data_IF_744744160091
#
_entry.id   IF_744744160091
#
_cell.length_a   1.000
_cell.length_b   1.000
_cell.length_c   1.000
_cell.angle_alpha   90.00
_cell.angle_beta   90.00
_cell.angle_gamma   90.00
#
_symmetry.space_group_name_H-M   'P 1'
#
loop_
_entity.id
_entity.type
_entity.pdbx_description
1 polymer ?
#
# COMPACT_ATOMS: atom_id res chain seq x y z
N UNK A 1 -2.99 14.64 -10.85
CA UNK A 1 -2.66 16.45 -10.76
C UNK A 1 -1.40 17.22 -10.17
N UNK A 2 -0.74 17.51 -11.17
CA UNK A 2 0.40 18.19 -10.69
C UNK A 2 0.61 19.15 -10.58
N UNK A 3 -0.64 19.74 -9.99
CA UNK A 3 -1.27 20.94 -9.62
C UNK A 3 -2.42 21.31 -8.92
N UNK A 4 -2.28 21.24 -7.25
CA UNK A 4 -3.25 20.70 -6.80
C UNK A 4 -3.96 22.00 -6.57
N UNK A 5 -5.23 22.75 -6.24
CA UNK A 5 -5.37 24.06 -6.52
C UNK A 5 -6.67 24.03 -5.38
N UNK A 6 -7.28 22.91 -5.55
CA UNK A 6 -8.08 22.70 -4.42
C UNK A 6 -7.83 22.14 -3.20
N UNK A 7 -8.39 22.42 -1.25
CA UNK A 7 -7.68 21.87 -0.20
C UNK A 7 -7.89 20.24 -0.55
N UNK A 8 -9.15 19.51 -0.81
CA UNK A 8 -9.48 18.46 -0.63
C UNK A 8 -8.00 17.50 -2.17
N UNK A 9 -7.81 18.44 -2.98
CA UNK A 9 -6.64 17.88 -4.23
C UNK A 9 -5.41 17.88 -3.43
N UNK A 10 -5.20 18.83 -2.52
CA UNK A 10 -4.23 18.68 -1.61
C UNK A 10 -3.68 17.31 -1.00
N UNK A 11 -4.78 17.22 -0.05
CA UNK A 11 -4.45 16.19 0.47
C UNK A 11 -4.50 14.81 -0.22
N UNK A 12 -5.70 14.58 -1.37
CA UNK A 12 -5.16 13.36 -2.21
C UNK A 12 -3.89 13.37 -3.07
N UNK A 13 -3.36 14.64 -3.52
CA UNK A 13 -1.91 14.06 -3.84
C UNK A 13 -0.86 14.31 -2.46
N UNK A 14 -1.29 13.79 -1.67
CA UNK A 14 -0.17 13.50 -0.55
C UNK A 14 -0.88 11.83 -0.78
N UNK A 15 -1.82 11.10 -1.12
CA UNK A 15 -2.18 9.78 -1.41
C UNK A 15 -1.38 9.21 -2.38
N UNK A 16 -1.26 9.73 -3.69
CA UNK A 16 -0.52 9.61 -5.00
C UNK A 16 0.28 8.84 -4.77
N UNK A 17 0.15 7.35 -5.44
CA UNK A 17 1.06 5.80 -5.51
C UNK A 17 1.62 6.75 -6.43
N UNK A 18 1.41 6.88 -7.35
CA UNK A 18 2.77 7.07 -8.93
C UNK A 18 3.68 7.90 -8.42
N UNK A 19 3.35 9.20 -7.33
CA UNK A 19 4.42 9.99 -7.21
C UNK A 19 5.42 9.07 -5.79
N UNK A 20 4.81 8.70 -5.00
CA UNK A 20 5.50 7.70 -4.21
C UNK A 20 6.26 7.01 -4.98
N UNK A 21 6.03 6.33 -5.61
CA UNK A 21 7.41 4.93 -5.91
C UNK A 21 7.79 5.66 -7.07
N UNK A 22 7.21 6.85 -8.30
CA UNK A 22 8.46 7.93 -8.58
C UNK A 22 9.61 8.07 -7.81
N UNK A 23 9.55 8.84 -6.79
CA UNK A 23 10.33 9.48 -5.66
C UNK A 23 11.31 7.92 -4.93
N UNK A 24 10.95 7.01 -4.74
CA UNK A 24 11.36 5.79 -4.68
C UNK A 24 12.32 5.21 -5.29
N UNK A 25 12.30 5.18 -6.63
CA UNK A 25 12.69 4.76 -7.73
C UNK A 25 14.02 5.52 -7.79
N UNK A 26 13.62 6.75 -8.35
CA UNK A 26 14.79 8.14 -7.61
C UNK A 26 15.57 8.12 -6.37
N UNK A 27 15.27 7.38 -5.62
CA UNK A 27 16.06 7.39 -4.68
C UNK A 27 16.69 6.68 -4.62
N UNK A 28 16.37 4.92 -5.19
CA UNK A 28 17.33 3.76 -4.62
C UNK A 28 17.99 3.56 -5.82
N UNK A 29 18.05 4.61 -6.72
CA UNK A 29 19.12 4.34 -8.56
C UNK A 29 20.63 4.34 -8.15
N UNK A 30 21.04 4.92 -6.95
CA UNK A 30 22.15 5.31 -7.08
C UNK A 30 23.14 3.65 -6.44
N UNK A 31 22.63 2.93 -6.21
CA UNK A 31 23.11 2.04 -5.52
C UNK A 31 21.72 0.56 -5.97
N UNK A 32 21.33 0.92 -7.46
CA UNK A 32 20.37 -0.46 -7.55
C UNK A 32 20.77 -1.59 -8.10
N UNK A 33 20.35 -2.94 -7.85
CA UNK A 33 21.28 -4.20 -8.38
C UNK A 33 20.38 -4.80 -9.18
N UNK A 34 18.92 -4.47 -9.13
CA UNK A 34 17.68 -5.73 -8.94
C UNK A 34 16.60 -4.79 -10.26
N UNK A 35 16.11 -5.17 -10.58
CA UNK A 35 14.86 -5.01 -11.66
C UNK A 35 13.57 -5.16 -10.62
N UNK A 36 14.02 -5.80 -9.43
CA UNK A 36 12.44 -5.87 -8.54
C UNK A 36 12.06 -4.25 -8.08
N UNK A 37 10.75 -4.23 -8.03
CA UNK A 37 10.62 -2.79 -7.43
C UNK A 37 11.13 -2.22 -6.01
N UNK A 38 10.89 -3.26 -4.64
CA UNK A 38 11.66 -3.30 -3.88
C UNK A 38 12.67 -3.70 -3.53
N UNK A 39 14.06 -2.98 -2.91
CA UNK A 39 14.82 -3.24 -2.82
C UNK A 39 15.77 -2.83 -1.60
N UNK A 40 16.68 -3.58 -0.83
CA UNK A 40 16.89 -3.67 0.18
C UNK A 40 18.06 -2.48 0.41
N UNK A 41 18.12 -1.72 1.62
CA UNK A 41 18.72 -0.45 1.92
C UNK A 41 20.01 -0.79 3.06
N UNK A 42 19.85 -1.92 3.54
CA UNK A 42 21.00 -2.73 4.36
C UNK A 42 22.17 -2.42 4.11
N UNK A 43 23.27 -2.39 4.94
CA UNK A 43 24.40 -2.50 4.46
C UNK A 43 25.20 -3.62 3.47
N UNK A 44 24.80 -4.88 4.21
CA UNK A 44 24.80 -5.91 3.02
C UNK A 44 24.12 -6.58 2.21
N UNK A 45 23.06 -5.78 2.01
CA UNK A 45 22.13 -6.17 1.13
C UNK A 45 21.85 -5.07 -0.25
N UNK A 46 22.51 -4.27 0.31
CA UNK A 46 21.99 -3.19 -0.80
C UNK A 46 21.33 -3.13 -2.47
N UNK A 47 20.67 -2.81 -2.52
CA UNK A 47 20.64 -2.74 -4.43
C UNK A 47 19.61 -3.77 -4.53
N UNK A 48 19.99 -4.94 -3.68
CA UNK A 48 19.20 -6.37 -4.00
C UNK A 48 17.67 -6.60 -3.73
N UNK A 49 16.79 -7.15 -4.12
CA UNK A 49 15.40 -7.64 -3.98
C UNK A 49 15.41 -8.14 -2.58
N UNK A 50 14.23 -7.59 -2.41
CA UNK A 50 13.44 -7.92 -0.32
C UNK A 50 12.45 -9.04 -0.72
N UNK A 51 12.41 -10.15 0.41
CA UNK A 51 11.43 -10.69 0.27
C UNK A 51 10.32 -10.36 0.89
N UNK A 52 9.29 -11.10 0.22
CA UNK A 52 7.42 -11.01 0.51
C UNK A 52 7.52 -10.73 2.12
N UNK A 53 8.52 -11.26 3.20
CA UNK A 53 8.28 -11.26 4.54
C UNK A 53 8.84 -10.15 4.93
N UNK A 54 9.87 -9.29 4.60
CA UNK A 54 10.48 -7.97 4.14
C UNK A 54 9.29 -6.96 3.88
N UNK A 55 8.48 -7.14 2.97
CA UNK A 55 7.50 -5.96 2.68
C UNK A 55 7.08 -6.26 3.59
N UNK A 56 6.04 -7.37 3.63
CA UNK A 56 5.17 -7.45 4.92
C UNK A 56 5.59 -7.02 6.48
N UNK A 57 6.26 -7.05 6.79
CA UNK A 57 6.81 -6.75 8.00
C UNK A 57 7.61 -4.93 7.66
N UNK A 58 7.87 -4.09 6.68
CA UNK A 58 7.60 -2.55 6.38
C UNK A 58 5.92 -2.54 6.42
N UNK A 59 5.18 -3.08 5.70
CA UNK A 59 3.65 -2.83 5.78
C UNK A 59 2.98 -2.51 7.14
N UNK A 60 3.59 -3.29 8.18
CA UNK A 60 2.78 -3.83 9.56
C UNK A 60 3.66 -2.34 10.39
N UNK A 61 4.83 -2.18 10.15
CA UNK A 61 5.38 -1.04 11.16
C UNK A 61 5.04 0.05 10.37
N UNK A 62 4.78 0.29 8.84
CA UNK A 62 3.91 1.90 8.86
C UNK A 62 2.60 1.95 9.27
N UNK A 63 1.62 0.64 9.51
CA UNK A 63 0.56 0.69 9.97
C UNK A 63 0.77 1.22 11.13
N UNK A 64 0.95 0.75 12.32
CA UNK A 64 1.34 1.05 13.41
C UNK A 64 2.02 2.49 14.02
N UNK A 65 2.90 2.81 12.80
CA UNK A 65 3.98 4.08 12.66
C UNK A 65 2.79 4.93 12.41
N UNK A 66 1.72 5.09 12.04
CA UNK A 66 0.37 5.74 11.28
C UNK A 66 -0.29 6.06 12.64
N UNK A 67 -0.72 4.86 13.46
CA UNK A 67 -1.44 5.09 14.36
C UNK A 67 -0.49 5.40 16.01
N UNK A 68 0.50 5.72 15.75
CA UNK A 68 1.25 6.01 17.19
C UNK A 68 1.44 7.57 16.45
N UNK A 69 1.67 8.25 15.39
CA UNK A 69 2.30 9.41 14.82
C UNK A 69 0.64 10.44 15.39
N UNK A 70 -0.58 9.89 15.03
CA UNK A 70 -1.79 10.29 15.61
C UNK A 70 -2.24 9.92 16.89
N UNK A 71 -1.33 9.33 18.02
CA UNK A 71 -2.21 9.16 19.03
C UNK A 71 -3.04 8.51 19.55
N UNK A 72 -3.55 7.23 18.80
CA UNK A 72 -3.99 6.15 18.43
C UNK A 72 -3.60 5.00 18.98
N UNK A 73 -4.58 4.24 19.72
CA UNK A 73 -3.78 2.70 19.77
C UNK A 73 -3.69 1.84 18.67
N UNK A 74 -2.81 1.50 18.25
CA UNK A 74 -1.99 0.40 17.34
C UNK A 74 -3.24 -0.88 17.55
N UNK A 75 -3.65 -1.43 16.30
CA UNK A 75 -4.69 -2.18 16.66
C UNK A 75 -3.64 -3.80 17.12
N UNK A 76 -4.21 -4.62 17.84
CA UNK A 76 -3.55 -5.92 18.24
C UNK A 76 -3.37 -6.63 17.40
N UNK A 77 -3.77 -6.34 16.29
CA UNK A 77 -3.63 -8.00 15.11
C UNK A 77 -3.30 -6.96 13.89
N UNK A 78 -2.12 -6.76 12.96
CA UNK A 78 -1.64 -5.97 12.09
C UNK A 78 -1.11 -6.98 11.02
N UNK A 79 -1.52 -7.45 9.90
CA UNK A 79 -0.88 -8.13 8.72
C UNK A 79 -0.87 -7.86 7.77
N UNK A 80 -0.20 -7.97 7.18
CA UNK A 80 0.28 -7.35 5.51
C UNK A 80 -1.57 -7.32 4.69
N UNK A 81 -1.99 -8.29 4.99
CA UNK A 81 -3.37 -8.97 4.31
C UNK A 81 -4.19 -7.78 4.69
N UNK A 82 -4.27 -7.44 6.19
CA UNK A 82 -5.31 -6.48 6.25
C UNK A 82 -6.09 -5.15 5.84
N UNK A 83 -4.81 -4.63 5.09
CA UNK A 83 -4.31 -3.72 4.02
C UNK A 83 -5.08 -3.66 3.19
N UNK A 84 -5.49 -4.84 2.82
CA UNK A 84 -6.33 -5.30 1.68
C UNK A 84 -7.64 -5.33 1.86
N UNK A 85 -8.23 -6.07 2.61
CA UNK A 85 -9.18 -6.01 3.55
C UNK A 85 -9.78 -4.51 3.63
N UNK A 86 -9.39 -4.07 4.71
CA UNK A 86 -9.69 -2.23 4.62
C UNK A 86 -9.76 -1.86 3.37
N UNK A 87 -9.11 -2.31 2.40
CA UNK A 87 -9.13 -1.25 0.95
C UNK A 87 -10.08 -1.70 -0.21
N UNK A 88 -10.79 -3.25 0.50
CA UNK A 88 -12.26 -3.87 -0.46
C UNK A 88 -12.85 -3.07 0.38
N UNK A 89 -13.24 -3.14 1.48
CA UNK A 89 -14.61 -2.68 2.35
C UNK A 89 -14.77 -1.35 2.33
N UNK A 90 -13.67 -0.05 2.18
CA UNK A 90 -13.66 1.11 1.74
C UNK A 90 -14.08 1.30 0.18
N UNK A 91 -13.74 0.78 -0.99
CA UNK A 91 -14.28 0.69 -2.35
C UNK A 91 -15.53 0.11 -2.14
N UNK A 92 -16.01 -0.84 -1.38
CA UNK A 92 -17.71 -1.38 -1.46
C UNK A 92 -18.33 -0.37 -0.72
N UNK A 93 -18.16 0.73 0.70
CA UNK A 93 -18.71 1.67 1.16
C UNK A 93 -18.98 2.46 -0.02
N UNK A 94 -18.03 2.91 -0.44
CA UNK A 94 -18.07 3.94 -1.64
C UNK A 94 -18.87 3.58 -3.08
N UNK A 95 -19.10 2.76 -2.99
CA UNK A 95 -20.32 2.23 -3.73
C UNK A 95 -19.54 1.32 -4.75
N UNK A 96 -18.67 1.26 -5.01
CA UNK A 96 -18.18 0.68 -6.35
C UNK A 96 -18.37 -0.79 -6.86
N UNK A 97 -18.44 -1.00 -8.21
CA UNK A 97 -19.55 -2.25 -8.45
C UNK A 97 -18.71 -3.31 -8.24
N UNK A 98 -19.29 -4.43 -7.52
CA UNK A 98 -18.50 -5.24 -7.24
C UNK A 98 -17.51 -6.33 -8.60
N UNK A 99 -17.66 -6.16 -9.71
CA UNK A 99 -17.22 -6.14 -10.64
C UNK A 99 -15.84 -5.39 -11.01
N UNK A 100 -16.06 -4.17 -10.24
CA UNK A 100 -14.76 -3.52 -10.63
C UNK A 100 -13.87 -4.02 -9.53
N UNK A 101 -14.60 -4.34 -8.51
CA UNK A 101 -13.71 -4.85 -6.76
C UNK A 101 -12.79 -6.19 -7.10
N UNK A 102 -13.81 -7.00 -8.06
CA UNK A 102 -13.06 -8.30 -8.41
C UNK A 102 -11.86 -8.12 -9.44
N UNK A 103 -12.16 -7.21 -9.95
CA UNK A 103 -11.05 -6.48 -11.29
C UNK A 103 -9.83 -6.11 -10.16
N UNK A 104 -10.20 -4.97 -9.93
CA UNK A 104 -9.07 -4.45 -9.12
C UNK A 104 -8.27 -6.01 -7.98
N UNK A 105 -9.24 -6.74 -7.87
CA UNK A 105 -8.70 -7.84 -6.57
C UNK A 105 -7.94 -8.52 -7.23
N UNK A 106 -7.74 -8.69 -8.47
CA UNK A 106 -7.62 -10.37 -9.55
C UNK A 106 -9.03 -11.32 -9.06
N UNK A 107 -9.98 -11.13 -8.86
CA UNK A 107 -10.20 -12.72 -8.40
C UNK A 107 -11.48 -12.85 -9.87
N UNK A 108 -11.53 -13.91 -10.09
CA UNK A 108 -11.91 -14.40 -11.31
C UNK A 108 -13.64 -14.59 -10.73
N UNK A 109 -13.94 -14.49 -9.93
CA UNK A 109 -15.43 -14.50 -9.30
C UNK A 109 -15.86 -13.59 -8.16
N UNK A 110 -16.64 -13.42 -8.15
CA UNK A 110 -17.40 -12.50 -6.70
C UNK A 110 -16.80 -13.27 -5.36
N UNK A 111 -17.11 -14.60 -4.97
CA UNK A 111 -17.30 -15.52 -4.35
C UNK A 111 -16.46 -15.35 -3.19
N UNK A 112 -15.09 -15.10 -3.31
CA UNK A 112 -14.23 -14.73 -2.06
C UNK A 112 -14.32 -13.52 -1.72
N UNK A 113 -14.53 -12.03 -1.89
CA UNK A 113 -15.25 -11.46 -1.42
C UNK A 113 -16.92 -10.94 -0.71
N UNK A 114 -17.48 -11.89 -1.26
CA UNK A 114 -18.96 -12.19 -0.82
C UNK A 114 -18.42 -13.10 0.24
N UNK A 115 -17.69 -13.64 0.21
CA UNK A 115 -17.68 -15.26 1.87
C UNK A 115 -17.20 -14.17 3.19
N UNK A 116 -15.58 -13.45 2.64
CA UNK A 116 -15.05 -12.61 3.51
C UNK A 116 -14.96 -11.17 3.93
N UNK A 117 -15.91 -10.39 3.31
CA UNK A 117 -16.09 -9.26 3.45
C UNK A 117 -17.64 -8.51 3.09
N UNK A 118 -18.37 -9.41 3.46
CA UNK A 118 -19.57 -8.63 2.99
C UNK A 118 -20.51 -10.17 4.63
#
# INVERSE_FOLDING_TARGET
CSKPVHPKEHQWHKLDVHRALKAYIHRMAPFRKSEALFISFQPSTQGIKVSSFTIGRWIKATIAKAYESQALSVPKVITAHSTRSVALSAAWSTQASITDICKAAAWASPTPFIRHYK
#
